data_IF_312728461768
#
_entry.id   IF_312728461768
#
_cell.length_a   1.000
_cell.length_b   1.000
_cell.length_c   1.000
_cell.angle_alpha   90.00
_cell.angle_beta   90.00
_cell.angle_gamma   90.00
#
_symmetry.space_group_name_H-M   'P 1'
#
loop_
_entity.id
_entity.type
_entity.pdbx_description
1 polymer ?
#
# COMPACT_ATOMS: atom_id res chain seq x y z
N UNK A 1 -1.73 2.00 39.04
CA UNK A 1 -1.47 2.66 38.18
C UNK A 1 -0.79 1.53 36.86
N UNK A 2 -0.33 1.04 36.81
CA UNK A 2 0.23 -0.20 35.27
C UNK A 2 -0.65 -0.68 35.16
N UNK A 3 -1.69 -1.21 36.24
CA UNK A 3 -2.31 -2.70 35.24
C UNK A 3 -3.41 -2.01 35.46
N UNK A 4 -4.34 -0.81 35.71
CA UNK A 4 -4.99 -0.12 35.07
C UNK A 4 -5.48 0.21 33.72
N UNK A 5 -4.24 0.88 33.16
CA UNK A 5 -3.86 1.02 32.24
C UNK A 5 -3.90 -0.31 30.78
N UNK A 6 -3.28 -0.72 31.23
CA UNK A 6 -3.16 -2.25 30.68
C UNK A 6 -4.48 -3.15 30.47
N UNK A 7 -5.42 -2.63 31.68
CA UNK A 7 -6.65 -3.48 31.44
C UNK A 7 -7.30 -2.72 30.83
N UNK A 8 -7.36 -1.25 30.88
CA UNK A 8 -8.65 -0.29 29.81
C UNK A 8 -7.93 -0.60 28.11
N UNK A 9 -6.89 -0.66 27.94
CA UNK A 9 -6.13 -0.94 26.63
C UNK A 9 -6.89 -2.22 26.12
N UNK A 10 -6.77 -3.47 26.93
CA UNK A 10 -7.05 -4.87 26.49
C UNK A 10 -8.67 -4.88 26.44
N UNK A 11 -9.37 -4.16 27.09
CA UNK A 11 -10.92 -3.77 27.15
C UNK A 11 -11.15 -3.17 25.82
N UNK A 12 -10.47 -1.94 25.59
CA UNK A 12 -10.59 -1.67 24.33
C UNK A 12 -10.44 -2.11 23.15
N UNK A 13 -9.41 -2.94 23.12
CA UNK A 13 -8.86 -3.58 21.93
C UNK A 13 -10.40 -4.79 21.78
N UNK A 14 -10.45 -5.27 22.61
CA UNK A 14 -11.75 -6.65 22.81
C UNK A 14 -13.06 -6.02 21.85
N UNK A 15 -13.28 -4.50 22.30
CA UNK A 15 -14.18 -4.21 21.99
C UNK A 15 -14.67 -3.62 20.19
N UNK A 16 -13.44 -2.85 19.94
CA UNK A 16 -12.82 -3.30 18.84
C UNK A 16 -12.97 -4.41 17.53
N UNK A 17 -12.49 -5.26 18.54
CA UNK A 17 -12.70 -6.75 17.42
C UNK A 17 -14.63 -6.99 17.74
N UNK A 18 -14.64 -7.07 18.68
CA UNK A 18 -16.78 -7.13 18.70
C UNK A 18 -17.56 -6.42 17.99
N UNK A 19 -17.11 -5.00 17.68
CA UNK A 19 -17.49 -3.82 16.33
C UNK A 19 -17.18 -4.43 15.68
N UNK A 20 -16.26 -4.90 14.85
CA UNK A 20 -15.80 -5.18 13.51
C UNK A 20 -17.06 -5.39 12.50
N UNK A 21 -17.67 -5.96 12.69
CA UNK A 21 -18.75 -6.58 11.83
C UNK A 21 -20.26 -4.95 11.30
N UNK A 22 -20.34 -4.86 12.58
CA UNK A 22 -21.14 -3.68 12.52
C UNK A 22 -20.67 -2.70 11.75
N UNK A 23 -19.16 -2.39 12.37
CA UNK A 23 -18.77 -1.24 11.95
C UNK A 23 -18.81 -1.23 10.05
N UNK A 24 -18.33 -2.35 9.83
CA UNK A 24 -18.17 -3.01 7.97
C UNK A 24 -20.14 -2.46 7.78
N UNK A 25 -21.29 -3.13 8.55
CA UNK A 25 -22.32 -2.61 8.07
C UNK A 25 -22.80 -0.82 7.66
N UNK A 26 -22.06 -0.33 9.05
CA UNK A 26 -22.29 1.10 9.03
C UNK A 26 -21.62 1.77 8.26
N UNK A 27 -20.59 0.94 7.34
CA UNK A 27 -19.74 2.31 6.25
C UNK A 27 -18.74 2.83 7.52
N UNK A 28 -18.22 2.23 8.21
CA UNK A 28 -17.50 3.51 9.34
C UNK A 28 -16.01 3.11 9.15
N UNK A 29 -15.80 2.56 7.70
CA UNK A 29 -14.61 2.25 7.27
C UNK A 29 -14.63 2.87 5.65
N UNK A 30 -13.37 3.82 6.13
CA UNK A 30 -12.96 4.33 4.77
C UNK A 30 -11.95 4.67 4.10
N UNK A 31 -11.72 5.00 2.88
CA UNK A 31 -10.24 4.94 2.48
C UNK A 31 -9.65 6.92 2.20
N UNK A 32 -8.59 6.64 3.20
CA UNK A 32 -7.79 8.11 2.27
C UNK A 32 -6.67 7.04 1.51
N UNK A 33 -6.41 8.65 0.52
CA UNK A 33 -5.05 8.26 -0.52
C UNK A 33 -4.24 8.91 -0.56
N UNK A 34 -2.95 7.78 -0.40
CA UNK A 34 -2.12 8.97 -0.43
C UNK A 34 -0.87 8.86 -2.06
N UNK A 35 -0.99 10.17 -2.45
CA UNK A 35 -0.28 10.24 -3.69
C UNK A 35 0.99 9.88 -4.00
N UNK A 36 1.37 9.05 -5.02
CA UNK A 36 2.89 8.16 -5.60
C UNK A 36 2.67 9.51 -6.89
N UNK A 37 4.09 10.36 -6.75
CA UNK A 37 4.75 10.91 -7.89
C UNK A 37 5.65 10.65 -8.28
N UNK A 38 5.58 10.25 -9.73
CA UNK A 38 6.82 10.42 -10.55
C UNK A 38 7.61 11.54 -10.23
N UNK A 39 9.12 11.31 -10.85
CA UNK A 39 10.29 12.21 -10.18
C UNK A 39 11.05 12.64 -11.08
N UNK A 40 10.93 11.77 -12.48
CA UNK A 40 11.82 11.52 -13.66
C UNK A 40 12.10 12.75 -14.25
N UNK A 41 11.01 13.41 -14.73
CA UNK A 41 10.37 14.30 -15.32
C UNK A 41 10.85 15.84 -14.52
N UNK A 42 10.44 16.79 -15.53
CA UNK A 42 10.75 18.59 -15.07
C UNK A 42 10.03 18.63 -13.51
N UNK A 43 9.00 18.24 -13.96
CA UNK A 43 8.35 18.65 -13.20
C UNK A 43 7.40 16.96 -11.93
N UNK A 44 6.93 16.72 -10.61
CA UNK A 44 6.36 15.80 -10.40
C UNK A 44 4.94 15.81 -11.06
N UNK A 45 4.70 14.18 -11.01
CA UNK A 45 3.81 13.99 -11.97
C UNK A 45 2.76 12.81 -10.83
N UNK A 46 1.79 12.74 -10.98
CA UNK A 46 0.73 11.63 -9.91
C UNK A 46 0.80 10.43 -10.86
N UNK A 47 1.48 9.44 -10.29
CA UNK A 47 1.26 8.61 -11.25
C UNK A 47 0.23 7.41 -10.80
N UNK A 48 -0.29 7.38 -9.08
CA UNK A 48 -0.46 6.36 -8.58
C UNK A 48 -0.96 6.89 -7.40
N UNK A 49 -1.68 6.20 -6.25
CA UNK A 49 -2.18 6.43 -5.09
C UNK A 49 -2.23 4.86 -4.14
N UNK A 50 -1.78 5.05 -3.13
CA UNK A 50 -2.12 4.29 -2.24
C UNK A 50 -2.99 4.50 -1.09
N UNK A 51 -3.99 3.06 -1.38
CA UNK A 51 -5.59 3.26 -0.67
C UNK A 51 -5.23 2.95 0.79
N UNK A 52 -5.50 3.92 1.29
CA UNK A 52 -4.94 3.38 3.49
C UNK A 52 -6.68 3.37 4.21
N UNK A 53 -6.59 2.44 4.42
CA UNK A 53 -7.81 2.72 5.38
C UNK A 53 -8.06 3.51 6.88
N UNK A 54 -8.86 4.05 7.01
CA UNK A 54 -9.48 4.59 8.15
C UNK A 54 -10.60 4.07 8.77
N UNK A 55 -10.79 4.33 10.10
CA UNK A 55 -11.89 3.64 10.79
C UNK A 55 -12.68 5.08 11.39
N UNK A 56 -13.86 5.41 11.02
CA UNK A 56 -14.41 6.32 11.72
C UNK A 56 -15.61 5.87 12.89
N UNK A 57 -15.03 5.62 13.74
CA UNK A 57 -15.85 5.06 14.99
C UNK A 57 -16.85 6.44 15.50
N UNK A 58 -18.00 5.93 15.68
CA UNK A 58 -19.18 6.90 16.50
C UNK A 58 -18.46 7.01 18.00
N UNK A 59 -18.20 5.98 18.11
CA UNK A 59 -17.07 5.70 19.78
C UNK A 59 -16.09 6.09 20.26
N UNK A 60 -15.28 5.96 18.98
CA UNK A 60 -13.42 6.29 19.43
C UNK A 60 -12.95 7.31 18.47
N UNK A 61 -14.00 7.74 17.28
CA UNK A 61 -13.73 8.57 16.80
C UNK A 61 -12.82 7.71 15.47
N UNK A 62 -12.08 8.97 15.03
CA UNK A 62 -10.90 8.75 13.92
C UNK A 62 -9.79 7.46 14.65
N UNK A 63 -9.99 6.58 14.25
CA UNK A 63 -8.78 5.65 14.20
C UNK A 63 -8.06 5.21 13.09
N UNK A 64 -6.66 4.80 13.68
CA UNK A 64 -5.55 4.54 12.31
C UNK A 64 -5.33 3.60 12.22
N UNK A 65 -4.82 3.00 10.97
CA UNK A 65 -4.70 1.27 11.14
C UNK A 65 -4.18 0.46 11.84
N UNK A 66 -2.85 0.79 12.38
CA UNK A 66 -2.04 0.84 13.51
C UNK A 66 -2.93 0.09 14.95
N UNK A 67 -3.97 0.76 14.66
CA UNK A 67 -4.84 0.80 16.09
C UNK A 67 -5.62 -0.58 16.13
N UNK A 68 -6.24 -0.87 15.27
CA UNK A 68 -7.30 -1.83 14.69
C UNK A 68 -6.39 -3.20 13.51
N UNK A 69 -5.53 -2.91 12.83
CA UNK A 69 -5.24 -3.85 11.77
C UNK A 69 -4.70 -4.90 12.96
N UNK A 70 -3.42 -4.85 13.94
CA UNK A 70 -2.92 -5.74 14.70
C UNK A 70 -3.89 -6.91 15.12
N UNK A 71 -4.94 -6.52 15.64
CA UNK A 71 -6.29 -7.00 15.95
C UNK A 71 -6.95 -8.13 15.02
N UNK A 72 -7.14 -7.06 14.26
CA UNK A 72 -7.85 -8.26 12.80
C UNK A 72 -7.00 -9.35 11.77
N UNK A 73 -6.11 -8.83 12.25
CA UNK A 73 -4.95 -9.56 12.12
C UNK A 73 -4.41 -11.28 13.06
N UNK A 74 -5.01 -11.11 13.91
CA UNK A 74 -5.10 -12.57 15.08
C UNK A 74 -6.23 -13.07 15.17
N UNK A 75 -7.29 -12.30 14.90
CA UNK A 75 -8.73 -13.04 15.35
C UNK A 75 -9.28 -13.00 13.58
N UNK A 76 -8.48 -13.16 12.29
CA UNK A 76 -8.67 -13.53 10.74
C UNK A 76 -9.76 -12.28 10.23
N UNK A 77 -9.94 -11.24 11.03
CA UNK A 77 -11.03 -10.41 10.22
C UNK A 77 -9.84 -9.82 9.34
N UNK A 78 -9.05 -9.83 9.41
CA UNK A 78 -8.11 -8.87 8.26
C UNK A 78 -8.32 -9.65 6.73
N UNK A 79 -8.48 -10.48 6.64
CA UNK A 79 -8.96 -11.44 5.31
C UNK A 79 -10.40 -10.49 5.11
N UNK A 80 -11.31 -10.51 5.94
CA UNK A 80 -12.35 -9.86 5.43
C UNK A 80 -12.50 -8.31 5.06
N UNK A 81 -11.57 -7.97 5.88
CA UNK A 81 -11.04 -6.23 5.78
C UNK A 81 -10.52 -6.21 3.94
N UNK A 82 -9.46 -6.57 3.98
CA UNK A 82 -8.41 -6.71 2.69
C UNK A 82 -9.72 -6.75 1.38
N UNK A 83 -10.56 -7.54 1.60
CA UNK A 83 -11.91 -7.65 0.64
C UNK A 83 -12.72 -6.32 0.25
N UNK A 84 -12.72 -5.63 1.76
CA UNK A 84 -13.79 -4.50 1.96
C UNK A 84 -13.23 -3.59 1.68
N UNK A 85 -11.74 -3.42 1.30
CA UNK A 85 -10.91 -1.89 0.75
C UNK A 85 -11.09 -2.20 -0.56
N UNK A 86 -10.66 -3.48 -1.13
CA UNK A 86 -10.69 -3.45 -2.47
C UNK A 86 -11.85 -3.07 -3.07
N UNK A 87 -12.99 -3.66 -2.70
CA UNK A 87 -14.35 -3.08 -2.68
C UNK A 87 -14.57 -1.29 -3.08
N UNK A 88 -14.04 -1.08 -1.63
CA UNK A 88 -14.20 1.06 -1.85
C UNK A 88 -13.50 1.52 -2.43
N UNK A 89 -12.21 0.52 -2.85
CA UNK A 89 -11.03 1.24 -4.21
C UNK A 89 -11.71 0.57 -5.21
N UNK A 90 -12.36 0.04 -5.65
CA UNK A 90 -13.10 -0.09 -6.58
C UNK A 90 -14.25 0.42 -7.30
N UNK A 91 -15.36 0.86 -5.97
CA UNK A 91 -16.47 1.93 -5.76
C UNK A 91 -15.83 3.19 -6.13
N UNK A 92 -14.60 3.65 -5.61
CA UNK A 92 -14.36 5.01 -5.57
C UNK A 92 -13.73 5.42 -6.70
N UNK A 93 -13.17 4.16 -7.46
CA UNK A 93 -12.32 4.30 -9.01
C UNK A 93 -13.73 4.71 -9.87
N UNK A 94 -14.50 3.72 -9.74
CA UNK A 94 -15.84 3.78 -10.87
C UNK A 94 -16.63 5.50 -10.80
N UNK A 95 -16.75 6.17 -9.76
CA UNK A 95 -17.15 7.37 -9.31
C UNK A 95 -16.47 8.42 -9.77
N UNK A 96 -14.71 8.23 -9.68
CA UNK A 96 -13.85 9.53 -10.76
C UNK A 96 -14.03 9.04 -12.02
N UNK A 97 -14.00 7.60 -12.51
CA UNK A 97 -13.98 7.50 -14.10
C UNK A 97 -15.37 8.39 -14.29
N UNK A 98 -16.67 8.13 -13.47
CA UNK A 98 -18.20 8.85 -14.01
C UNK A 98 -18.30 10.05 -13.88
N UNK A 99 -17.12 10.68 -13.30
CA UNK A 99 -17.01 12.32 -13.24
C UNK A 99 -16.09 12.94 -14.25
N UNK A 100 -15.26 12.27 -14.63
CA UNK A 100 -14.36 12.31 -15.81
C UNK A 100 -13.25 12.43 -15.82
N UNK A 101 -12.84 11.59 -14.92
CA UNK A 101 -11.48 11.92 -14.17
C UNK A 101 -10.24 10.86 -15.15
N UNK A 102 -9.32 11.26 -15.41
CA UNK A 102 -7.94 10.36 -15.94
C UNK A 102 -7.93 10.02 -14.28
N UNK A 103 -8.66 8.37 -14.13
CA UNK A 103 -7.79 8.02 -12.96
C UNK A 103 -6.40 7.25 -13.33
N UNK A 104 -5.87 7.15 -11.70
CA UNK A 104 -4.82 6.77 -11.85
C UNK A 104 -4.36 5.06 -11.05
N UNK A 105 -3.62 4.81 -11.03
CA UNK A 105 -3.53 3.39 -10.41
C UNK A 105 -3.43 3.28 -8.81
N UNK A 106 -4.62 2.51 -8.33
CA UNK A 106 -4.70 2.32 -6.86
C UNK A 106 -3.98 1.16 -5.99
N UNK A 107 -3.52 1.29 -5.33
CA UNK A 107 -2.87 0.61 -4.49
C UNK A 107 -3.30 -0.15 -3.23
N UNK A 108 -3.55 -1.38 -3.06
CA UNK A 108 -4.33 -2.08 -2.06
C UNK A 108 -3.78 -2.75 -1.51
N UNK A 109 -3.81 -2.85 -0.09
CA UNK A 109 -2.91 -3.76 0.71
C UNK A 109 -3.54 -5.39 0.58
N UNK A 110 -3.08 -6.02 0.10
CA UNK A 110 -3.45 -7.52 0.84
C UNK A 110 -2.68 -8.38 1.85
N UNK A 111 -3.03 -9.12 2.36
CA UNK A 111 -2.87 -9.97 3.69
C UNK A 111 -2.72 -11.16 2.78
N UNK A 112 -1.41 -12.24 3.60
CA UNK A 112 -0.78 -13.38 2.62
C UNK A 112 -2.15 -14.12 2.87
N UNK A 113 -3.13 -14.23 3.48
CA UNK A 113 -4.02 -15.29 4.14
C UNK A 113 -4.79 -15.35 2.88
N UNK A 114 -5.33 -14.22 2.31
CA UNK A 114 -6.00 -13.59 0.98
C UNK A 114 -5.33 -14.30 -0.43
N UNK A 115 -3.80 -14.11 -0.05
CA UNK A 115 -3.22 -15.20 -1.26
C UNK A 115 -3.21 -16.57 -1.35
N UNK A 116 -2.51 -17.53 0.13
CA UNK A 116 -2.75 -18.59 0.14
C UNK A 116 -3.30 -19.04 0.42
N UNK A 117 -4.52 -18.53 1.67
CA UNK A 117 -5.39 -19.52 2.50
C UNK A 117 -6.78 -19.51 1.74
N UNK A 118 -6.63 -20.12 0.68
CA UNK A 118 -7.69 -21.40 -0.39
C UNK A 118 -9.23 -20.53 -0.37
N UNK A 119 -9.53 -19.13 0.08
CA UNK A 119 -10.14 -18.33 0.22
C UNK A 119 -10.85 -17.81 -1.10
N UNK A 120 -10.19 -18.13 -2.02
CA UNK A 120 -10.52 -17.75 -3.53
C UNK A 120 -10.28 -15.89 -4.18
N UNK A 121 -9.72 -15.52 -2.86
CA UNK A 121 -9.73 -13.83 -3.15
C UNK A 121 -9.50 -13.63 -4.44
N UNK A 122 -8.77 -14.14 -5.63
CA UNK A 122 -8.54 -13.60 -6.73
C UNK A 122 -9.79 -13.74 -7.72
N UNK A 123 -10.81 -14.63 -7.47
CA UNK A 123 -11.58 -14.67 -8.07
C UNK A 123 -12.68 -13.29 -7.39
N UNK A 124 -12.86 -13.54 -6.09
CA UNK A 124 -13.46 -12.16 -5.55
C UNK A 124 -13.08 -10.72 -6.33
N UNK A 125 -12.07 -11.04 -6.17
CA UNK A 125 -11.08 -9.79 -6.76
C UNK A 125 -11.79 -8.90 -8.25
N UNK A 126 -11.43 -10.44 -9.44
CA UNK A 126 -12.14 -10.17 -10.83
C UNK A 126 -13.43 -9.92 -10.88
N UNK A 127 -14.38 -10.79 -9.31
CA UNK A 127 -15.80 -10.19 -9.26
C UNK A 127 -16.22 -8.83 -9.29
N UNK A 128 -15.37 -8.16 -8.55
CA UNK A 128 -15.18 -6.87 -7.60
C UNK A 128 -15.20 -5.85 -9.06
N UNK A 129 -14.12 -6.56 -9.81
CA UNK A 129 -13.41 -5.67 -10.73
C UNK A 129 -14.47 -5.24 -12.21
N UNK A 130 -15.59 -6.46 -12.24
CA UNK A 130 -16.46 -7.20 -13.10
C UNK A 130 -17.66 -6.14 -12.92
N UNK A 131 -17.97 -6.23 -11.30
CA UNK A 131 -19.12 -5.35 -10.63
C UNK A 131 -18.68 -3.74 -11.20
N UNK A 132 -18.05 -3.13 -10.63
CA UNK A 132 -17.82 -1.51 -10.71
C UNK A 132 -16.82 -1.43 -12.08
N UNK A 133 -17.03 -2.34 -13.16
CA UNK A 133 -16.67 -1.71 -14.55
C UNK A 133 -14.96 -1.66 -14.75
N UNK A 134 -14.13 -1.67 -13.46
CA UNK A 134 -12.71 -1.12 -13.09
C UNK A 134 -11.89 -2.24 -14.14
N UNK A 135 -11.27 -1.06 -15.32
CA UNK A 135 -9.58 -1.88 -15.93
C UNK A 135 -9.08 -2.26 -14.80
N UNK A 136 -8.69 -3.49 -14.99
CA UNK A 136 -7.50 -4.64 -14.15
C UNK A 136 -6.04 -3.52 -13.57
N UNK A 137 -5.77 -2.54 -14.64
CA UNK A 137 -4.48 -2.12 -14.63
C UNK A 137 -5.03 -0.81 -13.73
N UNK A 138 -5.68 -0.65 -12.97
CA UNK A 138 -5.91 0.81 -11.97
C UNK A 138 -6.09 0.10 -10.70
N UNK A 139 -6.25 -1.38 -10.28
CA UNK A 139 -5.71 -1.98 -9.20
C UNK A 139 -4.32 -2.51 -9.34
N UNK A 140 -3.17 -1.73 -8.17
CA UNK A 140 -2.53 -2.47 -8.01
C UNK A 140 -2.38 -3.12 -6.60
N UNK A 141 -1.51 -4.29 -6.38
CA UNK A 141 -2.17 -5.37 -4.56
C UNK A 141 -0.66 -5.31 -4.28
N UNK A 142 -0.80 -4.78 -3.24
CA UNK A 142 0.82 -4.41 -2.23
C UNK A 142 0.86 -5.53 -1.52
N UNK A 143 1.76 -6.06 -1.08
CA UNK A 143 2.24 -7.42 -0.34
C UNK A 143 3.24 -7.24 0.80
N UNK A 144 2.81 -7.22 1.89
CA UNK A 144 4.12 -7.09 2.85
C UNK A 144 5.34 -7.77 2.91
N UNK A 145 7.15 -7.24 2.78
CA UNK A 145 7.78 -7.88 2.81
C UNK A 145 8.00 -9.19 4.08
N UNK A 146 7.62 -8.97 4.67
CA UNK A 146 7.08 -10.06 5.83
C UNK A 146 6.80 -11.54 5.67
N UNK A 147 5.50 -11.40 4.73
CA UNK A 147 4.95 -12.10 4.67
C UNK A 147 5.43 -12.88 3.19
N UNK A 148 6.47 -12.63 3.13
CA UNK A 148 7.38 -13.49 2.07
C UNK A 148 8.25 -14.28 2.81
N UNK A 149 8.20 -13.98 3.81
CA UNK A 149 9.36 -14.96 4.53
C UNK A 149 8.74 -16.40 4.62
N UNK A 150 7.75 -16.72 5.03
CA UNK A 150 7.64 -18.48 5.34
C UNK A 150 6.20 -18.45 4.06
N UNK A 151 7.09 -20.47 3.85
CA UNK A 151 6.82 -20.80 2.77
C UNK A 151 6.55 -20.14 1.56
N UNK A 152 7.83 -19.27 0.52
CA UNK A 152 8.00 -18.49 -0.02
C UNK A 152 7.36 -19.20 -1.43
N UNK A 153 7.72 -20.47 -1.47
CA UNK A 153 7.32 -21.46 -2.96
C UNK A 153 5.80 -21.29 -3.25
N UNK A 154 4.97 -21.59 -2.32
CA UNK A 154 3.61 -21.34 -2.32
C UNK A 154 3.31 -20.10 -2.85
N UNK A 155 3.72 -19.20 -1.33
CA UNK A 155 3.04 -17.87 -2.20
C UNK A 155 3.47 -17.22 -3.44
N UNK A 156 5.00 -17.44 -4.19
CA UNK A 156 5.24 -17.20 -5.54
C UNK A 156 4.55 -18.03 -6.24
N UNK A 157 4.00 -18.82 -6.60
CA UNK A 157 3.34 -19.33 -7.09
C UNK A 157 1.60 -19.10 -7.26
N UNK A 158 1.33 -18.82 -5.93
CA UNK A 158 0.29 -17.97 -5.56
C UNK A 158 0.16 -16.35 -6.92
N UNK A 159 1.03 -15.40 -6.34
CA UNK A 159 1.30 -14.31 -6.92
C UNK A 159 1.98 -14.59 -9.00
N UNK A 160 2.19 -15.71 -8.84
CA UNK A 160 2.26 -15.92 -10.56
C UNK A 160 1.20 -15.94 -10.92
N UNK A 161 0.05 -16.63 -10.71
CA UNK A 161 -1.56 -16.92 -10.60
C UNK A 161 -1.98 -14.93 -11.06
N UNK A 162 -1.58 -14.35 -9.43
CA UNK A 162 -2.26 -12.90 -10.09
C UNK A 162 -2.11 -12.37 -11.14
N UNK A 163 -0.57 -12.75 -11.13
CA UNK A 163 -0.10 -11.82 -12.32
C UNK A 163 0.03 -12.44 -13.15
N UNK A 164 -0.71 -13.27 -13.91
CA UNK A 164 -0.90 -13.27 -15.34
C UNK A 164 -2.33 -13.47 -15.22
N UNK A 165 -2.83 -13.09 -14.56
CA UNK A 165 -4.33 -12.61 -14.46
C UNK A 165 -4.62 -10.88 -14.89
N UNK A 166 -3.42 -10.50 -14.64
CA UNK A 166 -3.73 -8.94 -15.02
C UNK A 166 -3.08 -8.03 -14.22
N UNK A 167 -2.89 -8.91 -12.21
CA UNK A 167 -2.76 -7.49 -11.45
C UNK A 167 -1.45 -7.15 -11.70
N UNK A 168 -0.94 -5.60 -11.27
CA UNK A 168 0.61 -5.44 -11.15
C UNK A 168 0.60 -5.61 -10.08
N UNK A 169 1.61 -5.96 -9.12
CA UNK A 169 1.98 -6.62 -7.93
C UNK A 169 2.93 -5.83 -7.35
N UNK A 170 2.81 -5.27 -5.94
CA UNK A 170 4.35 -4.45 -5.75
C UNK A 170 4.65 -4.86 -4.22
N UNK A 171 5.75 -5.07 -3.57
CA UNK A 171 5.85 -5.46 -2.99
C UNK A 171 6.58 -4.52 -1.62
N UNK A 172 5.83 -3.98 -0.43
CA UNK A 172 5.61 -3.21 0.57
C UNK A 172 6.80 -3.62 1.48
N UNK A 173 7.10 -2.12 2.46
CA UNK A 173 7.68 -2.21 3.13
C UNK A 173 9.04 -3.15 3.48
N UNK A 174 9.88 -3.06 1.87
CA UNK A 174 11.25 -3.80 1.45
C UNK A 174 12.39 -3.38 1.79
N UNK A 175 13.15 -4.11 3.12
CA UNK A 175 14.24 -3.78 4.05
C UNK A 175 13.94 -3.27 5.08
N UNK A 176 12.66 -3.44 5.65
CA UNK A 176 12.40 -4.03 6.74
C UNK A 176 12.32 -4.99 7.42
N UNK A 177 12.19 -6.18 6.77
CA UNK A 177 12.24 -7.79 7.16
C UNK A 177 13.52 -7.99 6.69
N UNK A 178 13.72 -9.80 6.21
CA UNK A 178 14.60 -10.84 6.84
C UNK A 178 14.58 -11.38 5.06
N UNK A 179 14.60 -10.72 4.06
CA UNK A 179 14.09 -10.92 2.81
C UNK A 179 15.85 -11.40 2.13
N UNK A 180 15.79 -12.19 1.91
CA UNK A 180 17.05 -12.57 0.89
C UNK A 180 16.68 -11.81 -0.85
N UNK A 181 18.33 -11.44 -1.07
CA UNK A 181 18.81 -10.94 -2.48
C UNK A 181 17.84 -11.96 -3.08
N UNK A 182 18.18 -13.72 -2.91
CA UNK A 182 17.49 -14.69 -3.54
C UNK A 182 16.26 -14.77 -3.71
N UNK A 183 15.73 -13.90 -2.44
CA UNK A 183 14.12 -14.28 -3.15
C UNK A 183 13.62 -12.87 -3.34
N UNK A 184 14.05 -11.83 -3.80
CA UNK A 184 13.51 -10.41 -4.11
C UNK A 184 14.06 -11.26 -5.81
N UNK A 185 15.02 -11.79 -6.20
CA UNK A 185 14.88 -12.17 -7.84
C UNK A 185 13.85 -12.59 -8.30
N UNK A 186 13.00 -13.81 -7.08
CA UNK A 186 12.41 -15.04 -7.59
C UNK A 186 10.67 -14.24 -7.39
N UNK A 187 10.47 -13.25 -6.83
CA UNK A 187 8.87 -12.98 -6.58
C UNK A 187 8.89 -11.96 -7.92
N UNK A 188 7.28 -12.19 -8.16
CA UNK A 188 6.79 -11.78 -9.76
C UNK A 188 6.24 -10.31 -9.46
N UNK A 189 7.20 -9.66 -8.92
CA UNK A 189 6.76 -8.14 -8.76
C UNK A 189 7.06 -7.56 -9.70
N UNK A 190 5.98 -6.36 -9.78
CA UNK A 190 6.29 -5.30 -10.57
C UNK A 190 7.22 -3.75 -9.97
N UNK A 191 7.01 -3.56 -8.80
CA UNK A 191 7.38 -2.88 -8.09
C UNK A 191 7.83 -3.01 -6.81
N UNK A 192 8.62 -2.21 -6.45
CA UNK A 192 9.53 -2.43 -5.21
C UNK A 192 9.18 -0.93 -4.53
N UNK A 193 8.44 -1.30 -3.16
CA UNK A 193 8.62 -0.10 -1.97
C UNK A 193 9.44 -0.19 -1.22
N UNK A 194 10.48 0.92 -0.65
CA UNK A 194 11.46 0.89 -0.15
C UNK A 194 11.14 1.94 1.17
N UNK A 195 11.30 0.96 2.08
CA UNK A 195 10.56 1.44 3.46
C UNK A 195 11.49 2.95 4.11
N UNK A 196 10.23 3.54 4.86
CA UNK A 196 10.68 4.72 5.13
C UNK A 196 12.44 4.39 6.14
N UNK A 197 12.35 3.30 6.87
CA UNK A 197 13.84 3.09 7.68
C UNK A 197 15.30 3.20 6.91
N UNK A 198 15.08 3.30 5.57
CA UNK A 198 16.35 3.57 4.84
C UNK A 198 16.58 5.10 4.61
N UNK A 199 15.39 6.15 5.12
CA UNK A 199 15.82 7.47 4.77
C UNK A 199 15.47 8.57 6.18
N UNK A 200 15.53 7.63 7.12
CA UNK A 200 15.57 7.96 8.66
C UNK A 200 16.77 8.94 8.92
N UNK A 201 17.55 8.02 8.10
CA UNK A 201 19.21 8.40 9.01
C UNK A 201 19.81 9.80 7.54
N UNK A 202 18.95 9.81 6.80
CA UNK A 202 19.67 10.23 5.85
C UNK A 202 19.77 12.32 6.58
N UNK A 203 20.85 12.59 5.66
CA UNK A 203 21.42 14.49 6.15
C UNK A 203 21.65 14.95 4.98
N UNK A 204 21.58 16.44 4.79
CA UNK A 204 22.17 17.48 3.73
C UNK A 204 23.04 16.46 3.45
N UNK A 205 24.29 17.07 4.55
CA UNK A 205 25.81 16.66 4.59
C UNK A 205 26.18 14.99 4.43
N UNK A 206 25.31 14.15 3.89
CA UNK A 206 25.39 12.94 4.12
C UNK A 206 26.73 12.83 3.20
N UNK A 207 27.40 11.36 3.26
CA UNK A 207 28.45 11.17 2.29
C UNK A 207 27.92 9.81 0.97
N UNK A 208 27.94 9.99 -0.14
CA UNK A 208 27.98 8.92 -1.00
C UNK A 208 27.95 7.56 -0.26
N UNK A 209 28.35 7.13 0.77
CA UNK A 209 28.94 5.74 1.12
C UNK A 209 27.28 5.57 1.91
N UNK A 210 26.76 6.46 2.88
CA UNK A 210 25.58 6.31 3.57
C UNK A 210 24.23 6.13 2.36
N UNK A 211 24.19 6.36 1.13
CA UNK A 211 22.98 6.35 0.08
C UNK A 211 23.63 5.28 -0.75
N UNK A 212 24.57 5.10 -0.97
CA UNK A 212 25.22 4.12 -1.63
C UNK A 212 24.10 2.80 -2.02
N UNK A 213 23.44 2.27 -0.79
CA UNK A 213 22.99 0.86 -1.21
C UNK A 213 21.70 1.39 -1.54
N UNK A 214 20.78 2.51 -1.25
CA UNK A 214 19.45 2.67 -1.84
C UNK A 214 19.78 3.05 -3.76
N UNK A 215 20.85 3.49 -3.67
CA UNK A 215 21.27 3.92 -5.36
C UNK A 215 21.45 2.18 -5.91
N UNK A 216 22.41 1.18 -5.39
CA UNK A 216 22.27 0.13 -5.93
C UNK A 216 20.85 -0.88 -5.99
N UNK A 217 20.07 -0.69 -4.69
CA UNK A 217 19.06 -1.45 -5.20
C UNK A 217 18.03 -0.59 -5.76
N UNK A 218 17.63 0.56 -6.06
CA UNK A 218 17.18 0.70 -7.30
C UNK A 218 17.66 0.72 -8.90
N UNK A 219 18.87 0.50 -8.77
CA UNK A 219 19.53 -0.05 -9.87
C UNK A 219 19.38 -1.83 -10.28
N UNK A 220 19.05 -2.34 -9.17
CA UNK A 220 18.65 -3.90 -9.11
C UNK A 220 17.45 -3.91 -9.43
N UNK A 221 16.89 -3.41 -8.86
CA UNK A 221 15.30 -3.43 -9.28
C UNK A 221 14.70 -2.86 -11.28
N UNK A 222 15.66 -2.46 -11.27
CA UNK A 222 15.44 -1.93 -12.85
C UNK A 222 16.17 -2.64 -13.81
N UNK A 223 17.07 -3.50 -13.48
CA UNK A 223 17.93 -4.66 -14.25
C UNK A 223 17.42 -5.42 -14.03
N UNK A 224 15.97 -5.51 -13.54
CA UNK A 224 15.01 -7.06 -13.30
C UNK A 224 13.87 -6.40 -13.92
N UNK A 225 13.39 -5.07 -14.49
CA UNK A 225 12.20 -4.72 -14.74
C UNK A 225 11.37 -4.52 -14.21
N UNK A 226 11.84 -3.71 -12.97
CA UNK A 226 10.99 -3.45 -11.80
C UNK A 226 11.08 -2.09 -11.36
N UNK A 227 9.90 -1.39 -10.94
CA UNK A 227 9.97 0.28 -10.88
C UNK A 227 10.38 -0.05 -9.22
N UNK A 228 10.55 1.29 -8.68
CA UNK A 228 10.70 1.76 -7.46
C UNK A 228 9.99 2.93 -6.68
N UNK A 229 9.30 3.14 -5.76
CA UNK A 229 8.87 4.07 -5.15
C UNK A 229 9.84 3.98 -3.41
N UNK A 230 9.94 4.99 -3.34
CA UNK A 230 10.64 5.63 -1.96
C UNK A 230 9.79 6.18 -1.25
N UNK A 231 9.34 5.39 -0.23
CA UNK A 231 8.39 6.43 0.89
C UNK A 231 8.94 7.00 2.13
N UNK A 232 8.12 7.30 2.48
CA UNK A 232 8.35 8.49 3.76
C UNK A 232 9.38 9.22 3.43
N UNK A 233 9.36 10.00 2.17
CA UNK A 233 10.21 11.11 1.26
C UNK A 233 9.59 12.46 2.11
N UNK A 234 9.88 12.95 3.18
CA UNK A 234 9.83 14.45 3.81
C UNK A 234 10.46 15.40 3.87
N UNK A 235 12.02 15.15 3.06
CA UNK A 235 12.81 17.02 2.23
C UNK A 235 12.84 16.77 1.30
N UNK A 236 13.42 18.05 0.92
CA UNK A 236 13.38 18.18 -0.52
C UNK A 236 14.75 17.76 -1.27
N UNK A 237 15.98 17.66 -0.13
CA UNK A 237 17.35 16.67 -0.38
C UNK A 237 17.11 15.40 -0.76
N UNK A 238 16.41 14.86 0.06
CA UNK A 238 16.04 13.39 -0.20
C UNK A 238 15.22 13.73 -1.70
N UNK A 239 14.21 14.09 -2.09
CA UNK A 239 14.13 14.06 -3.33
C UNK A 239 15.30 14.16 -4.62
N UNK A 240 15.86 15.24 -4.38
CA UNK A 240 16.66 15.53 -4.74
C UNK A 240 17.94 14.62 -5.55
N UNK A 241 18.15 13.55 -4.23
CA UNK A 241 18.98 12.72 -4.34
C UNK A 241 18.47 10.88 -5.01
N UNK A 242 17.40 10.93 -4.91
CA UNK A 242 16.84 10.40 -5.10
C UNK A 242 16.43 10.41 -6.92
N UNK A 243 16.27 11.54 -7.17
CA UNK A 243 16.26 11.80 -8.59
C UNK A 243 17.50 11.47 -9.38
N UNK A 244 18.24 11.92 -8.43
CA UNK A 244 20.47 11.40 -8.92
C UNK A 244 20.36 9.73 -9.22
N UNK A 245 19.29 8.85 -8.54
CA UNK A 245 19.45 7.95 -8.26
C UNK A 245 18.68 7.02 -9.50
N UNK A 246 17.95 7.99 -9.91
CA UNK A 246 16.99 7.67 -10.94
C UNK A 246 15.50 6.74 -10.43
N UNK A 247 15.39 6.90 -9.34
CA UNK A 247 14.32 6.45 -8.61
C UNK A 247 13.40 7.08 -9.53
N UNK A 248 11.98 5.91 -9.76
CA UNK A 248 10.61 5.90 -10.35
C UNK A 248 9.73 7.11 -9.74
N UNK A 249 9.34 6.78 -8.56
CA UNK A 249 8.44 7.82 -7.54
C UNK A 249 8.97 8.12 -6.19
N UNK A 250 8.15 8.67 -5.65
CA UNK A 250 8.41 9.10 -4.61
C UNK A 250 6.71 8.96 -3.81
N UNK A 251 6.52 8.12 -2.40
CA UNK A 251 5.65 8.50 -1.65
C UNK A 251 5.85 9.19 -0.12
N UNK A 252 4.94 10.22 0.10
CA UNK A 252 5.71 10.91 1.58
C UNK A 252 5.32 12.39 1.43
N UNK A 253 5.08 12.98 2.69
CA UNK A 253 4.65 14.31 3.43
C UNK A 253 5.39 14.80 2.79
N UNK A 254 6.91 15.02 2.11
CA UNK A 254 6.68 15.96 0.93
C UNK A 254 6.10 16.79 0.16
N UNK A 255 5.14 15.84 -0.37
CA UNK A 255 4.22 15.89 -1.70
C UNK A 255 2.89 15.91 -1.57
N UNK A 256 2.57 14.90 -0.27
CA UNK A 256 0.94 15.03 0.19
C UNK A 256 1.30 14.05 1.36
N UNK A 257 0.07 14.22 2.14
CA UNK A 257 0.19 13.14 3.60
C UNK A 257 -1.53 12.54 2.74
N UNK A 258 -1.92 11.32 3.27
CA UNK A 258 -2.82 10.38 2.96
C UNK A 258 -4.30 11.95 2.87
N UNK A 259 -5.38 11.44 1.92
CA UNK A 259 -6.21 12.36 1.25
C UNK A 259 -7.47 11.99 1.28
N UNK A 260 -8.30 12.47 1.96
CA UNK A 260 -9.87 11.86 1.50
C UNK A 260 -10.11 12.02 -0.25
N UNK A 261 -11.65 11.14 -0.29
CA UNK A 261 -11.44 10.84 -1.67
C UNK A 261 -11.71 11.94 -2.48
N UNK A 262 -12.23 12.61 -2.18
CA UNK A 262 -12.54 14.38 -2.43
C UNK A 262 -10.89 15.71 -2.71
N UNK A 263 -10.41 15.46 -1.50
CA UNK A 263 -9.34 16.49 -1.84
C UNK A 263 -8.22 15.58 -2.87
N UNK A 264 -7.86 14.09 -2.57
CA UNK A 264 -7.35 13.27 -4.33
C UNK A 264 -7.48 13.62 -5.24
N UNK A 265 -9.05 13.58 -5.92
CA UNK A 265 -9.67 13.96 -6.72
C UNK A 265 -8.98 15.02 -7.73
N UNK A 266 -8.91 16.14 -6.39
CA UNK A 266 -8.61 17.38 -7.23
C UNK A 266 -7.29 17.65 -7.77
N UNK A 267 -6.39 16.63 -7.46
CA UNK A 267 -5.14 16.17 -7.94
C UNK A 267 -5.01 15.42 -9.39
N UNK A 268 -6.01 14.20 -9.49
CA UNK A 268 -6.29 14.17 -11.20
C UNK A 268 -6.61 15.27 -11.91
N UNK A 269 -5.89 14.92 -13.07
CA UNK A 269 -6.51 15.80 -14.62
C UNK A 269 -7.95 15.22 -15.12
N UNK A 270 -8.56 16.13 -15.28
CA UNK A 270 -10.07 15.49 -16.12
C UNK A 270 -9.73 14.90 -17.26
N UNK A 271 -10.25 14.45 -18.01
CA UNK A 271 -10.43 13.75 -19.69
C UNK A 271 -10.93 14.97 -20.11
N UNK A 272 -10.65 15.85 -21.08
CA UNK A 272 -10.81 16.86 -22.50
C UNK A 272 -11.51 16.06 -22.98
#
# INVERSE_FOLDING_TARGET
FFDDNLAEKIRTEKLLENNFQQALENNEFVLYYQPKYGIKGAEPELHGAEALIRWISPEYGFLSPGRFIPLFERDGNLEILDRHVLKLACRQLRQWLDAGYKAVPISVNISRRNIVGGNNFLAYALDVLAEYQIPINLIQLEILETDASVDSKLLIRFLQIFKSSGFSLAMDDFGSGYSSLGMFNSMPIDCLKLDKSFFDSWQPDMSERDSCLIKYMIKAAHDTGRTVVAEGIEEKFQVDLLRQYDCDMIQGYYFSKPLPAEEFASKMHKRV
#
